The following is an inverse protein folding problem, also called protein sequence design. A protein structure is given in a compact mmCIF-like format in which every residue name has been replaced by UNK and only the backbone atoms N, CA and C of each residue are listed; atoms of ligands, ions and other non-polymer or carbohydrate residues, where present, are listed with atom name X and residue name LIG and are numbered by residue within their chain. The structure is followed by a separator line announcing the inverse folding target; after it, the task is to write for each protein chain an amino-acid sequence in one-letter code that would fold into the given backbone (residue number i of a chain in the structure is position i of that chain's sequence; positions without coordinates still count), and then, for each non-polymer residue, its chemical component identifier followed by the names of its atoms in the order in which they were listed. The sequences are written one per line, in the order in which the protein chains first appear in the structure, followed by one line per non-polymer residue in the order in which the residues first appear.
data_IF_348058702349
#
_entry.id   IF_348058702349
#
_cell.length_a   1.000
_cell.length_b   1.000
_cell.length_c   1.000
_cell.angle_alpha   90.00
_cell.angle_beta   90.00
_cell.angle_gamma   90.00
#
_symmetry.space_group_name_H-M   'P 1'
#
loop_
_entity.id
_entity.type
_entity.pdbx_description
1 polymer ?
#
# COMPACT_ATOMS: atom_id res chain seq x y z
N UNK A 1 -30.47 30.97 39.41
CA UNK A 1 -29.78 31.77 40.66
C UNK A 1 -28.26 30.95 40.64
N UNK A 2 -27.49 32.61 40.38
CA UNK A 2 -26.07 32.07 41.48
C UNK A 2 -24.70 31.57 40.49
N UNK A 3 -24.38 31.83 39.89
CA UNK A 3 -23.11 33.14 40.12
C UNK A 3 -21.58 32.79 40.33
N UNK A 4 -20.52 32.77 39.05
CA UNK A 4 -19.31 33.49 39.39
C UNK A 4 -18.50 32.90 39.89
N UNK A 5 -17.31 32.89 39.49
CA UNK A 5 -16.09 33.61 39.05
C UNK A 5 -14.71 33.56 39.32
N UNK A 6 -14.08 33.58 38.03
CA UNK A 6 -12.65 34.03 37.85
C UNK A 6 -11.76 34.26 38.60
N UNK A 7 -10.50 33.73 38.36
CA UNK A 7 -9.34 34.66 38.28
C UNK A 7 -8.36 33.67 37.46
N UNK A 8 -7.58 34.05 36.49
CA UNK A 8 -6.65 35.40 36.06
C UNK A 8 -5.79 35.62 37.09
N UNK A 9 -4.40 35.53 36.55
CA UNK A 9 -3.66 36.25 37.07
C UNK A 9 -1.76 34.97 36.34
N UNK A 10 -1.08 35.61 35.12
CA UNK A 10 -0.55 37.13 34.73
C UNK A 10 1.02 36.81 35.84
N UNK A 11 2.29 36.42 34.79
CA UNK A 11 3.91 36.93 35.23
C UNK A 11 4.98 36.31 34.11
N UNK A 12 5.02 37.50 33.35
CA UNK A 12 6.15 37.33 32.66
C UNK A 12 7.51 37.74 33.43
N UNK A 13 8.51 37.24 32.66
CA UNK A 13 9.68 37.89 33.30
C UNK A 13 10.50 37.70 32.29
N UNK A 14 10.84 38.48 31.21
CA UNK A 14 12.52 39.26 30.64
C UNK A 14 14.11 38.57 31.39
N UNK A 15 14.83 38.18 31.35
CA UNK A 15 16.16 38.95 31.05
C UNK A 15 17.12 38.76 30.16
N UNK A 16 17.55 39.51 29.45
CA UNK A 16 18.85 40.13 29.19
C UNK A 16 19.67 39.52 29.15
N UNK A 17 20.80 38.90 28.71
CA UNK A 17 22.23 39.00 28.75
C UNK A 17 23.17 38.89 27.29
N UNK A 18 23.26 40.16 27.11
CA UNK A 18 24.38 40.48 25.73
C UNK A 18 25.48 40.29 26.01
N UNK A 19 26.54 40.07 25.22
CA UNK A 19 27.89 40.77 25.11
C UNK A 19 28.95 39.71 24.95
N UNK A 20 29.54 39.84 23.89
CA UNK A 20 30.91 40.18 23.53
C UNK A 20 31.95 39.45 23.43
N UNK A 21 32.91 39.31 22.23
CA UNK A 21 33.89 38.62 22.60
C UNK A 21 34.84 38.18 21.31
N UNK A 22 35.00 40.00 20.40
CA UNK A 22 36.24 39.90 19.34
C UNK A 22 37.48 39.25 19.91
N UNK A 23 38.04 38.20 18.65
CA UNK A 23 39.42 38.25 18.78
C UNK A 23 39.67 37.30 17.60
N UNK A 24 40.24 38.24 16.99
CA UNK A 24 41.43 38.53 15.52
C UNK A 24 42.71 38.38 15.94
N UNK A 25 43.02 37.42 15.27
CA UNK A 25 44.57 37.34 15.03
C UNK A 25 45.39 36.31 13.78
N UNK A 26 45.96 37.21 13.13
CA UNK A 26 46.29 36.67 11.83
C UNK A 26 47.50 36.34 11.89
N UNK A 27 47.97 35.39 10.76
CA UNK A 27 48.90 34.99 10.38
C UNK A 27 50.40 34.98 10.61
N UNK A 28 51.54 34.59 10.33
CA UNK A 28 52.62 34.55 9.38
C UNK A 28 53.18 33.97 8.52
N UNK A 29 52.87 34.38 7.13
CA UNK A 29 53.58 33.59 6.39
C UNK A 29 55.55 33.32 5.91
N UNK A 30 55.80 32.43 5.99
CA UNK A 30 56.71 32.17 5.82
C UNK A 30 57.19 31.97 4.38
N UNK A 31 57.87 32.47 3.64
CA UNK A 31 58.92 32.29 2.49
C UNK A 31 60.38 31.57 2.86
N UNK A 32 60.42 30.52 2.00
CA UNK A 32 61.72 30.12 1.63
C UNK A 32 62.18 29.61 0.48
N UNK A 33 63.05 30.08 -0.27
CA UNK A 33 63.47 30.22 -1.86
C UNK A 33 63.78 28.69 -2.23
N UNK A 34 63.77 28.84 -3.86
CA UNK A 34 64.20 27.79 -4.15
C UNK A 34 65.50 27.84 -4.80
N UNK A 35 66.00 26.37 -4.93
CA UNK A 35 67.38 26.25 -5.53
C UNK A 35 67.00 24.98 -6.46
N UNK A 36 67.17 24.82 -7.55
CA UNK A 36 67.39 23.86 -8.88
C UNK A 36 68.53 23.25 -8.94
N UNK A 37 68.70 22.30 -8.75
CA UNK A 37 69.89 21.73 -9.98
C UNK A 37 69.16 20.94 -10.66
N UNK A 38 69.84 21.34 -12.16
CA UNK A 38 70.16 20.57 -13.43
C UNK A 38 70.68 19.19 -13.44
N UNK A 39 70.05 18.43 -13.72
CA UNK A 39 70.54 16.82 -14.05
C UNK A 39 69.93 16.58 -15.50
N UNK A 40 71.29 15.74 -16.30
CA UNK A 40 71.23 15.06 -17.25
C UNK A 40 70.56 14.33 -17.72
N UNK A 41 70.06 14.30 -19.07
CA UNK A 41 69.00 13.30 -19.74
C UNK A 41 70.11 11.69 -19.98
N UNK A 42 69.58 10.74 -19.25
CA UNK A 42 70.14 9.01 -19.88
C UNK A 42 69.25 8.65 -21.45
N UNK A 43 69.98 8.26 -22.07
CA UNK A 43 69.49 7.47 -23.20
C UNK A 43 68.23 7.17 -23.48
N UNK A 44 68.06 7.32 -25.11
CA UNK A 44 66.72 6.63 -25.34
C UNK A 44 66.61 5.15 -25.27
N UNK A 45 65.96 4.21 -24.87
CA UNK A 45 65.61 3.11 -24.70
C UNK A 45 64.26 2.59 -25.42
N UNK A 46 64.73 1.82 -26.82
CA UNK A 46 63.99 1.08 -27.56
C UNK A 46 62.45 1.04 -26.76
N UNK A 47 61.15 1.44 -27.13
CA UNK A 47 60.15 1.06 -27.06
C UNK A 47 59.67 -0.37 -27.75
N UNK A 48 59.36 -1.47 -27.24
CA UNK A 48 58.65 -2.76 -28.02
C UNK A 48 57.29 -2.15 -28.73
N UNK A 49 56.73 -2.86 -29.47
CA UNK A 49 55.47 -2.52 -30.71
C UNK A 49 54.39 -2.94 -29.19
N UNK A 50 53.51 -1.93 -29.05
CA UNK A 50 52.38 -1.96 -27.79
C UNK A 50 51.35 -2.85 -28.91
N UNK A 51 51.03 -4.57 -28.08
CA UNK A 51 50.19 -5.07 -27.93
C UNK A 51 48.90 -4.67 -27.89
N UNK A 52 48.19 -4.11 -28.76
CA UNK A 52 46.58 -3.65 -28.66
C UNK A 52 45.90 -4.85 -27.80
N UNK A 53 45.20 -4.63 -26.54
CA UNK A 53 44.93 -5.03 -26.19
C UNK A 53 43.17 -5.12 -26.52
N UNK A 54 42.23 -5.65 -27.24
CA UNK A 54 41.22 -5.23 -27.93
C UNK A 54 40.71 -4.41 -26.26
N UNK A 55 39.36 -3.29 -26.58
CA UNK A 55 38.70 -2.57 -25.32
C UNK A 55 37.76 -3.95 -25.08
N UNK A 56 38.26 -4.08 -23.85
CA UNK A 56 37.19 -5.44 -22.62
C UNK A 56 36.18 -4.22 -22.79
N UNK A 57 34.96 -4.23 -23.48
CA UNK A 57 33.82 -3.98 -23.20
C UNK A 57 33.25 -4.13 -21.64
N UNK A 58 33.46 -2.93 -20.29
CA UNK A 58 33.07 -2.84 -19.21
C UNK A 58 31.18 -3.77 -19.23
N UNK A 59 30.62 -4.91 -18.42
CA UNK A 59 29.30 -5.32 -18.59
C UNK A 59 29.08 -4.09 -18.77
N UNK A 60 28.01 -3.04 -19.09
CA UNK A 60 27.10 -2.58 -19.22
C UNK A 60 25.81 -2.85 -18.00
N UNK A 61 26.55 -2.17 -16.81
CA UNK A 61 24.81 -2.26 -15.99
C UNK A 61 23.19 -2.15 -16.33
N UNK A 62 22.75 -3.22 -16.77
CA UNK A 62 21.49 -2.91 -16.98
C UNK A 62 20.61 -1.63 -16.98
N UNK A 63 20.00 -1.35 -17.73
CA UNK A 63 19.30 0.05 -17.32
C UNK A 63 18.52 0.04 -16.26
N UNK A 64 17.93 0.75 -15.35
CA UNK A 64 17.03 0.68 -14.11
C UNK A 64 15.40 0.17 -15.14
N UNK A 65 15.21 -0.69 -14.65
CA UNK A 65 13.83 -1.20 -14.87
C UNK A 65 12.36 -0.63 -13.64
N UNK A 66 12.06 0.10 -14.96
CA UNK A 66 11.00 1.08 -13.73
C UNK A 66 10.22 -0.16 -13.28
N UNK A 67 9.41 -0.27 -12.26
CA UNK A 67 8.19 -1.28 -11.82
C UNK A 67 7.32 -0.85 -10.90
N UNK A 68 6.61 -1.78 -11.10
CA UNK A 68 4.84 -1.40 -10.31
C UNK A 68 5.34 -1.12 -8.62
N UNK A 69 4.86 -0.08 -8.36
CA UNK A 69 5.20 0.02 -6.63
C UNK A 69 4.50 -0.55 -6.04
N UNK A 70 3.48 -1.21 -6.41
CA UNK A 70 2.33 -2.39 -5.55
C UNK A 70 2.87 -3.66 -5.67
N UNK A 71 3.83 -3.84 -6.74
CA UNK A 71 4.00 -5.50 -7.10
C UNK A 71 5.17 -5.88 -7.04
N UNK A 72 6.47 -4.66 -7.57
CA UNK A 72 7.49 -5.30 -7.71
C UNK A 72 7.36 -5.43 -9.23
N UNK A 73 6.49 -5.77 -9.93
CA UNK A 73 6.10 -6.17 -11.23
C UNK A 73 7.37 -4.95 -12.73
N UNK A 74 8.09 -5.59 -13.32
CA UNK A 74 8.46 -4.36 -14.53
C UNK A 74 7.55 -4.14 -15.30
N UNK A 75 7.91 -2.51 -15.73
CA UNK A 75 6.86 -1.51 -16.37
C UNK A 75 7.38 -1.86 -17.91
N UNK A 76 6.79 -2.10 -18.99
CA UNK A 76 6.87 -1.90 -20.18
C UNK A 76 7.31 -0.15 -20.44
N UNK A 77 7.30 0.67 -19.60
CA UNK A 77 6.83 2.54 -19.81
C UNK A 77 6.94 2.76 -18.49
N UNK A 78 8.04 3.82 -18.47
CA UNK A 78 8.18 4.70 -17.12
C UNK A 78 6.68 5.35 -16.84
N UNK A 79 6.44 5.05 -15.88
CA UNK A 79 5.16 5.84 -15.37
C UNK A 79 5.22 6.08 -14.02
N UNK A 80 4.88 7.59 -13.83
CA UNK A 80 4.30 8.19 -12.75
C UNK A 80 2.71 7.78 -12.20
N UNK A 81 2.09 6.83 -12.21
CA UNK A 81 0.56 6.76 -12.33
C UNK A 81 0.33 7.03 -10.84
N UNK A 82 -1.03 7.66 -10.41
CA UNK A 82 -1.21 7.70 -9.01
C UNK A 82 -2.59 6.75 -8.71
N UNK A 83 -2.10 5.32 -8.11
CA UNK A 83 -3.31 4.22 -7.61
C UNK A 83 -4.69 4.23 -7.50
N UNK A 84 -5.43 3.86 -7.53
CA UNK A 84 -7.08 4.13 -7.45
C UNK A 84 -7.14 3.03 -6.64
N UNK A 85 -7.72 3.19 -4.80
CA UNK A 85 -8.50 2.83 -3.87
C UNK A 85 -10.10 2.52 -4.20
N UNK A 86 -10.39 1.43 -4.58
CA UNK A 86 -11.68 1.01 -4.63
C UNK A 86 -12.65 0.30 -3.98
N UNK A 87 -13.88 0.56 -3.29
CA UNK A 87 -14.40 -0.36 -2.60
C UNK A 87 -15.53 -0.75 -3.09
N UNK A 88 -15.28 -2.39 -2.69
CA UNK A 88 -15.76 -3.53 -3.35
C UNK A 88 -16.75 -4.32 -2.23
N UNK A 89 -17.91 -4.27 -2.23
CA UNK A 89 -18.33 -5.32 -1.80
C UNK A 89 -18.45 -6.94 -1.67
N UNK A 90 -18.12 -7.46 -0.21
CA UNK A 90 -17.32 -9.05 -0.07
C UNK A 90 -18.86 -9.57 1.04
N UNK A 91 -20.58 -9.69 0.40
CA UNK A 91 -20.84 -10.45 0.57
C UNK A 91 -21.16 -11.71 0.18
N UNK A 92 -21.59 -12.53 0.36
CA UNK A 92 -22.64 -13.74 -0.43
C UNK A 92 -23.08 -13.03 -2.11
N UNK A 93 -24.03 -12.14 -1.55
CA UNK A 93 -24.83 -11.69 -2.53
C UNK A 93 -24.07 -11.20 -3.63
N UNK A 94 -22.43 -10.84 -3.54
CA UNK A 94 -21.80 -10.19 -4.15
C UNK A 94 -20.83 -10.36 -5.24
N UNK A 95 -21.19 -11.54 -4.80
CA UNK A 95 -19.52 -13.01 -5.56
C UNK A 95 -20.75 -13.63 -6.75
N UNK A 96 -19.78 -13.96 -7.79
CA UNK A 96 -18.60 -13.15 -8.21
C UNK A 96 -18.31 -11.58 -8.50
N UNK A 97 -17.41 -10.70 -7.68
CA UNK A 97 -16.83 -9.60 -7.86
C UNK A 97 -16.56 -9.53 -9.56
N UNK A 98 -16.39 -8.58 -10.13
CA UNK A 98 -16.09 -7.66 -11.12
C UNK A 98 -14.50 -6.85 -11.34
N UNK A 99 -13.50 -6.98 -11.78
CA UNK A 99 -12.46 -6.27 -12.12
C UNK A 99 -11.38 -6.79 -10.66
N UNK A 100 -11.43 -7.85 -10.00
CA UNK A 100 -11.09 -7.55 -8.62
C UNK A 100 -9.45 -8.20 -8.92
N UNK A 101 -9.62 -9.89 -10.37
CA UNK A 101 -8.29 -9.94 -10.34
C UNK A 101 -7.10 -9.79 -10.65
N UNK A 102 -7.36 -8.11 -11.66
CA UNK A 102 -6.28 -7.56 -11.95
C UNK A 102 -6.10 -6.48 -10.86
N UNK A 103 -6.96 -6.59 -9.55
CA UNK A 103 -6.17 -5.65 -8.05
C UNK A 103 -4.62 -5.97 -8.51
N UNK A 104 -3.71 -4.92 -7.60
CA UNK A 104 -2.22 -4.97 -7.35
C UNK A 104 -2.28 -6.07 -6.20
N UNK A 105 -3.48 -5.03 -5.46
CA UNK A 105 -3.61 -5.05 -3.83
C UNK A 105 -5.03 -5.42 -3.47
N UNK A 106 -5.38 -6.13 -2.78
CA UNK A 106 -6.56 -6.23 -2.04
C UNK A 106 -6.57 -6.36 -0.32
N UNK A 107 -6.96 -5.47 -0.11
CA UNK A 107 -7.24 -5.16 1.85
C UNK A 107 -8.78 -5.86 1.62
N UNK A 108 -8.57 -6.87 2.60
CA UNK A 108 -10.04 -7.49 3.56
C UNK A 108 -10.23 -7.08 5.02
N UNK A 109 -11.07 -6.23 5.19
CA UNK A 109 -11.38 -5.77 6.47
C UNK A 109 -12.83 -5.83 7.13
N UNK A 110 -12.62 -6.45 8.09
CA UNK A 110 -13.77 -6.39 8.67
C UNK A 110 -15.25 -5.18 8.47
N UNK A 111 -16.88 -5.35 8.40
CA UNK A 111 -17.18 -4.35 8.47
C UNK A 111 -18.47 -4.96 9.46
N UNK A 112 -19.64 -3.63 8.82
CA UNK A 112 -21.03 -3.67 9.96
C UNK A 112 -21.61 -4.91 9.48
N UNK A 113 -22.28 -6.30 10.78
CA UNK A 113 -22.55 -7.11 10.49
C UNK A 113 -22.17 -8.59 9.83
N UNK A 114 -21.01 -8.48 10.52
CA UNK A 114 -20.03 -9.44 10.14
C UNK A 114 -19.91 -9.99 9.01
N UNK A 115 -20.04 -8.77 8.06
CA UNK A 115 -19.50 -8.94 7.26
C UNK A 115 -18.09 -8.51 6.60
N UNK A 116 -17.11 -8.68 5.38
CA UNK A 116 -16.17 -7.98 5.06
C UNK A 116 -16.49 -7.32 3.83
N UNK A 117 -15.36 -5.97 4.25
CA UNK A 117 -15.29 -5.36 2.39
C UNK A 117 -14.23 -5.76 1.69
N UNK A 118 -13.94 -5.31 0.41
CA UNK A 118 -12.46 -5.51 -0.01
C UNK A 118 -12.31 -3.99 -0.33
N UNK A 119 -11.06 -3.25 0.11
CA UNK A 119 -10.28 -2.26 -1.03
C UNK A 119 -9.72 -2.96 -1.98
N UNK A 120 -10.05 -3.00 -3.02
CA UNK A 120 -8.80 -3.29 -4.75
C UNK A 120 -8.12 -1.79 -5.21
N UNK A 121 -6.71 -1.73 -4.58
CA UNK A 121 -5.69 -0.96 -5.43
C UNK A 121 -5.18 -1.87 -6.59
N UNK A 122 -5.39 -1.00 -7.72
CA UNK A 122 -4.70 -0.47 -8.82
C UNK A 122 -3.61 0.63 -9.02
N UNK A 123 -2.46 0.26 -9.40
CA UNK A 123 -1.29 1.24 -10.06
C UNK A 123 -2.43 1.32 -11.57
N UNK A 124 -2.81 0.72 -12.46
CA UNK A 124 -3.03 1.19 -13.29
C UNK A 124 -4.71 0.66 -13.71
N UNK A 125 -5.62 1.64 -14.53
CA UNK A 125 -6.99 1.23 -14.19
C UNK A 125 -6.94 1.19 -16.17
N UNK A 126 -6.39 1.40 -16.99
CA UNK A 126 -6.65 1.09 -18.30
C UNK A 126 -7.09 0.03 -18.94
N UNK A 127 -6.80 -1.18 -18.52
CA UNK A 127 -7.21 -2.57 -18.89
C UNK A 127 -8.38 -3.30 -18.16
N UNK A 128 -9.01 -2.28 -17.32
CA UNK A 128 -9.51 -3.07 -16.42
C UNK A 128 -10.89 -2.85 -16.62
N UNK A 129 -11.69 -3.66 -17.60
CA UNK A 129 -13.05 -3.35 -17.83
C UNK A 129 -14.11 -3.39 -16.79
N UNK A 130 -14.97 -4.10 -16.19
CA UNK A 130 -16.14 -4.03 -15.23
C UNK A 130 -15.51 -3.67 -13.55
N UNK A 131 -16.12 -3.24 -12.63
CA UNK A 131 -15.24 -3.19 -11.84
C UNK A 131 -16.16 -2.98 -10.47
N UNK A 132 -16.25 -3.91 -9.30
CA UNK A 132 -17.59 -4.09 -8.84
C UNK A 132 -17.96 -5.07 -7.77
N UNK A 133 -19.39 -5.33 -7.18
CA UNK A 133 -20.10 -4.23 -6.87
C UNK A 133 -19.57 -3.15 -6.01
N UNK A 134 -19.73 -1.77 -6.15
CA UNK A 134 -18.35 -0.86 -5.41
C UNK A 134 -19.44 -0.55 -3.84
N UNK A 135 -19.32 -0.30 -3.23
CA UNK A 135 -19.76 -0.87 -1.88
C UNK A 135 -18.91 0.45 -0.61
N UNK A 136 -20.06 1.33 0.08
CA UNK A 136 -19.57 2.47 1.25
C UNK A 136 -18.50 2.15 1.47
N UNK A 137 -17.66 2.96 1.61
CA UNK A 137 -16.29 3.09 2.45
C UNK A 137 -16.23 3.60 4.16
N UNK A 138 -15.35 3.13 4.87
CA UNK A 138 -15.53 3.08 6.35
C UNK A 138 -14.12 4.22 6.41
N UNK A 139 -13.63 4.58 8.02
CA UNK A 139 -12.77 5.23 8.17
C UNK A 139 -11.35 4.50 8.04
N UNK A 140 -11.42 3.48 8.50
CA UNK A 140 -10.32 2.49 8.36
C UNK A 140 -9.79 2.21 6.94
N UNK A 141 -10.76 1.96 6.25
CA UNK A 141 -10.56 2.12 4.72
C UNK A 141 -9.94 2.99 3.87
N UNK A 142 -10.56 4.48 4.74
CA UNK A 142 -9.82 5.84 3.99
C UNK A 142 -8.55 5.65 4.27
N UNK A 143 -8.15 5.35 5.64
CA UNK A 143 -6.86 5.20 5.80
C UNK A 143 -5.65 4.44 5.09
N UNK A 144 -6.91 3.37 4.56
CA UNK A 144 -5.94 2.30 3.63
C UNK A 144 -5.20 3.22 2.22
N UNK A 145 -6.54 3.58 1.74
CA UNK A 145 -6.17 4.65 0.90
C UNK A 145 -5.17 5.56 0.67
N UNK A 146 -5.25 6.62 2.03
CA UNK A 146 -4.56 7.45 2.22
C UNK A 146 -2.78 7.26 2.01
N UNK A 147 -2.69 5.99 2.87
CA UNK A 147 -1.67 5.10 2.83
C UNK A 147 -0.62 5.40 1.36
N UNK A 148 -1.68 4.68 0.54
CA UNK A 148 -1.58 4.86 -0.97
C UNK A 148 -0.99 6.25 -1.68
N UNK A 149 -1.90 6.83 -1.13
CA UNK A 149 -1.76 8.16 -1.31
C UNK A 149 -3.51 8.05 -2.78
N UNK A 150 -3.86 7.36 -3.13
CA UNK A 150 -4.61 6.54 -3.72
C UNK A 150 -6.22 7.20 -4.49
N UNK A 151 -6.63 7.60 -5.32
CA UNK A 151 -7.44 8.17 -5.75
C UNK A 151 -8.91 7.29 -5.06
N UNK A 152 -9.39 7.71 -4.52
CA UNK A 152 -10.07 6.77 -3.36
C UNK A 152 -12.08 6.55 -4.17
N UNK A 153 -12.11 5.84 -3.83
CA UNK A 153 -13.60 5.02 -5.07
C UNK A 153 -14.56 4.59 -4.14
N UNK A 154 -15.99 4.78 -4.14
CA UNK A 154 -16.78 4.00 -2.89
C UNK A 154 -18.16 4.36 -3.74
N UNK A 155 -19.20 3.69 -2.75
CA UNK A 155 -20.87 4.12 -2.81
C UNK A 155 -21.04 4.87 -1.80
N UNK A 156 -20.86 6.28 -1.61
CA UNK A 156 -20.66 6.67 -0.39
C UNK A 156 -20.13 6.16 0.51
N UNK A 157 -20.16 6.24 1.74
CA UNK A 157 -19.46 6.50 3.34
C UNK A 157 -20.49 6.17 4.59
N UNK A 158 -20.07 5.75 5.68
CA UNK A 158 -20.38 6.53 6.99
C UNK A 158 -20.07 7.78 7.26
N UNK A 159 -21.43 8.91 7.78
CA UNK A 159 -21.23 9.70 8.58
C UNK A 159 -19.97 10.30 8.43
N UNK A 160 -19.15 9.59 8.99
CA UNK A 160 -17.81 9.81 9.78
C UNK A 160 -16.64 9.65 8.52
N UNK A 161 -16.74 8.61 7.95
CA UNK A 161 -15.72 8.59 6.80
C UNK A 161 -16.17 9.53 5.79
N UNK A 162 -17.40 9.89 5.56
CA UNK A 162 -17.11 11.52 4.80
C UNK A 162 -16.80 12.43 5.47
N UNK A 163 -16.89 12.71 6.61
CA UNK A 163 -16.44 13.95 6.90
C UNK A 163 -15.08 13.89 7.30
N UNK A 164 -14.13 12.67 7.14
CA UNK A 164 -13.22 12.93 7.31
C UNK A 164 -12.40 13.14 6.14
N UNK A 165 -13.02 12.12 5.22
CA UNK A 165 -12.90 12.82 3.83
C UNK A 165 -12.48 14.02 3.31
N UNK A 166 -14.02 14.57 3.44
CA UNK A 166 -14.08 15.91 3.30
C UNK A 166 -13.35 17.28 4.01
N UNK A 167 -12.77 16.94 4.91
CA UNK A 167 -12.27 17.50 6.19
C UNK A 167 -10.47 17.71 5.58
N UNK A 168 -10.15 16.40 4.88
CA UNK A 168 -8.75 16.07 4.58
C UNK A 168 -8.49 16.53 2.87
N UNK A 169 -10.14 16.74 2.34
CA UNK A 169 -9.72 17.41 0.83
C UNK A 169 -9.44 16.27 0.68
N UNK A 170 -9.64 14.95 0.24
CA UNK A 170 -9.33 14.41 -0.58
C UNK A 170 -9.97 13.73 -1.64
N UNK A 171 -9.25 13.60 -2.49
CA UNK A 171 -9.40 13.04 -3.85
C UNK A 171 -10.17 11.69 -3.96
N UNK A 172 -11.87 12.32 -3.98
CA UNK A 172 -12.41 11.10 -3.67
C UNK A 172 -14.03 10.91 -5.13
N UNK A 173 -14.00 9.83 -5.72
CA UNK A 173 -14.84 9.57 -6.78
C UNK A 173 -15.93 8.78 -5.87
N UNK A 174 -17.57 10.07 -5.78
CA UNK A 174 -18.58 9.17 -4.81
C UNK A 174 -19.65 8.55 -5.66
N UNK A 175 -19.43 7.37 -5.86
CA UNK A 175 -20.86 6.84 -6.81
C UNK A 175 -22.40 7.15 -6.82
N UNK A 176 -22.49 7.87 -5.63
CA UNK A 176 -23.76 8.05 -5.37
C UNK A 176 -23.65 9.45 -4.92
N UNK A 177 -23.05 10.12 -4.64
CA UNK A 177 -22.74 11.63 -4.72
C UNK A 177 -21.60 12.55 -5.53
N UNK A 178 -21.65 13.31 -6.29
CA UNK A 178 -20.81 13.87 -7.06
C UNK A 178 -20.13 13.02 -7.97
N UNK A 179 -19.30 11.86 -8.31
CA UNK A 179 -18.80 11.20 -9.26
C UNK A 179 -20.03 10.75 -10.87
N UNK A 180 -21.12 11.45 -11.01
CA UNK A 180 -22.27 11.55 -11.67
C UNK A 180 -21.98 10.10 -12.56
N UNK A 181 -21.74 10.38 -13.31
CA UNK A 181 -21.93 8.98 -14.74
C UNK A 181 -20.75 8.05 -14.33
N UNK A 182 -19.59 7.99 -13.73
CA UNK A 182 -18.69 7.39 -13.42
C UNK A 182 -19.32 5.95 -12.90
N UNK A 183 -20.41 5.90 -12.48
CA UNK A 183 -20.88 4.86 -11.89
C UNK A 183 -22.23 4.24 -12.56
N UNK A 184 -22.64 3.20 -12.58
CA UNK A 184 -24.25 2.77 -12.64
C UNK A 184 -24.45 1.37 -12.66
N UNK A 185 -25.99 1.27 -12.23
CA UNK A 185 -26.49 0.08 -11.53
C UNK A 185 -26.80 -1.24 -12.69
N UNK A 186 -26.03 -1.99 -12.75
CA UNK A 186 -26.19 -3.59 -13.89
C UNK A 186 -27.84 -3.52 -13.20
N UNK A 187 -28.27 -4.15 -14.34
CA UNK A 187 -30.07 -4.53 -14.05
C UNK A 187 -30.15 -5.45 -13.59
N UNK A 188 -29.44 -6.62 -14.45
CA UNK A 188 -29.04 -8.23 -14.06
C UNK A 188 -28.93 -8.33 -12.21
N UNK A 189 -27.58 -7.56 -11.72
CA UNK A 189 -27.74 -7.67 -10.15
C UNK A 189 -28.43 -7.08 -9.37
N UNK A 190 -29.00 -6.04 -10.40
CA UNK A 190 -30.05 -5.18 -9.80
C UNK A 190 -31.30 -6.22 -9.31
N UNK A 191 -31.90 -6.53 -10.15
CA UNK A 191 -32.88 -7.99 -10.38
C UNK A 191 -32.28 -8.97 -9.39
N UNK A 192 -31.39 -9.75 -9.89
CA UNK A 192 -30.91 -11.24 -9.02
C UNK A 192 -30.31 -10.97 -7.50
N UNK A 193 -29.48 -10.31 -7.56
CA UNK A 193 -28.94 -9.63 -6.35
C UNK A 193 -29.21 -9.08 -5.29
N UNK A 194 -29.90 -7.77 -5.42
CA UNK A 194 -30.20 -6.68 -5.14
C UNK A 194 -29.93 -5.43 -5.25
N UNK A 195 -30.15 -3.99 -5.26
CA UNK A 195 -30.03 -2.78 -4.81
C UNK A 195 -28.34 -2.89 -4.92
N UNK A 196 -28.17 -3.46 -3.56
CA UNK A 196 -26.98 -3.14 -2.69
C UNK A 196 -25.43 -3.61 -3.29
N UNK A 197 -25.87 -4.23 -4.45
CA UNK A 197 -25.34 -5.60 -4.58
C UNK A 197 -24.98 -5.10 -6.40
N UNK A 198 -25.54 -4.00 -6.87
CA UNK A 198 -26.18 -3.71 -8.48
C UNK A 198 -25.21 -2.36 -8.73
N UNK A 199 -23.95 -1.95 -8.04
CA UNK A 199 -23.38 -1.00 -8.40
C UNK A 199 -21.56 -1.14 -9.02
N UNK A 200 -21.99 -0.67 -10.62
CA UNK A 200 -20.69 -0.60 -10.91
C UNK A 200 -20.21 0.39 -11.63
N UNK A 201 -19.11 0.19 -12.00
CA UNK A 201 -18.07 1.39 -12.78
C UNK A 201 -17.59 0.36 -13.69
N UNK A 202 -16.10 1.29 -14.39
CA UNK A 202 -15.15 0.85 -15.13
C UNK A 202 -13.77 1.64 -14.91
N UNK A 203 -12.80 1.08 -15.51
CA UNK A 203 -11.37 1.23 -15.04
C UNK A 203 -11.81 2.99 -15.87
N UNK A 204 -12.06 2.79 -17.32
CA UNK A 204 -12.26 4.29 -18.74
C UNK A 204 -13.07 5.23 -17.39
N UNK A 205 -14.49 4.51 -17.19
CA UNK A 205 -15.00 6.14 -16.66
C UNK A 205 -14.56 6.09 -15.27
N UNK A 206 -14.16 5.63 -14.59
CA UNK A 206 -13.00 6.11 -13.11
C UNK A 206 -11.95 7.14 -13.72
N UNK A 207 -11.40 6.93 -15.02
CA UNK A 207 -10.26 7.45 -15.29
C UNK A 207 -10.83 9.09 -15.99
N UNK A 208 -11.85 8.92 -16.32
CA UNK A 208 -11.91 10.24 -17.16
C UNK A 208 -12.94 10.67 -15.84
N UNK A 209 -13.69 10.38 -15.01
CA UNK A 209 -14.20 10.85 -13.75
C UNK A 209 -13.33 11.76 -13.23
N UNK A 210 -12.13 10.75 -12.88
CA UNK A 210 -11.08 11.88 -12.05
C UNK A 210 -10.23 13.19 -12.72
N UNK A 211 -10.21 12.87 -14.41
CA UNK A 211 -9.78 14.05 -15.36
C UNK A 211 -11.12 15.26 -15.02
N UNK A 212 -12.15 14.48 -15.00
CA UNK A 212 -13.30 15.75 -15.20
C UNK A 212 -13.12 16.57 -13.84
N UNK A 213 -12.68 15.79 -13.20
CA UNK A 213 -12.69 16.62 -11.74
C UNK A 213 -11.89 17.26 -11.33
N UNK A 214 -10.65 17.70 -12.31
CA UNK A 214 -9.55 17.70 -12.38
C UNK A 214 -8.94 17.36 -11.18
N UNK A 215 -8.50 15.70 -10.80
CA UNK A 215 -7.56 14.98 -10.02
C UNK A 215 -6.41 14.64 -10.91
N UNK A 216 -5.14 14.79 -9.94
CA UNK A 216 -4.13 14.68 -10.64
C UNK A 216 -3.99 12.87 -10.54
N UNK A 217 -3.75 12.22 -11.65
CA UNK A 217 -3.57 10.69 -12.12
C UNK A 217 -2.17 10.39 -11.82
N UNK A 218 -1.15 11.15 -11.74
CA UNK A 218 0.15 11.12 -11.35
C UNK A 218 0.88 11.41 -10.14
N UNK A 219 1.43 10.75 -9.78
CA UNK A 219 1.75 10.82 -8.10
C UNK A 219 3.67 10.47 -8.68
N UNK A 220 4.67 11.40 -8.13
CA UNK A 220 6.29 11.38 -8.07
C UNK A 220 6.38 10.84 -6.83
N UNK A 221 7.57 10.17 -6.79
CA UNK A 221 7.82 9.26 -5.87
C UNK A 221 7.21 8.69 -4.77
N UNK A 222 6.50 7.46 -5.69
CA UNK A 222 5.37 6.26 -5.43
C UNK A 222 6.07 5.62 -4.19
N UNK A 223 6.85 6.03 -3.31
CA UNK A 223 7.08 5.46 -1.77
C UNK A 223 5.81 4.72 -1.24
N UNK A 224 5.78 3.27 -1.15
CA UNK A 224 4.77 2.31 -0.30
C UNK A 224 5.24 1.91 0.96
N UNK A 225 6.86 2.14 1.36
CA UNK A 225 7.32 1.19 2.30
C UNK A 225 7.54 -0.40 1.93
N UNK A 226 7.41 -0.78 0.45
CA UNK A 226 6.99 -2.25 0.11
C UNK A 226 8.33 -2.19 -0.72
N UNK A 227 8.95 -3.36 -0.19
CA UNK A 227 10.48 -3.66 -0.77
C UNK A 227 10.54 -5.23 -1.56
N UNK A 228 10.96 -5.59 -3.26
CA UNK A 228 10.25 -6.42 -3.46
C UNK A 228 11.65 -7.35 -4.00
N UNK A 229 11.06 -8.89 -4.32
CA UNK A 229 12.28 -9.56 -4.91
C UNK A 229 11.66 -10.97 -5.44
N UNK A 230 12.48 -11.41 -6.44
CA UNK A 230 12.30 -12.26 -7.48
C UNK A 230 13.20 -13.71 -6.40
N UNK A 231 14.02 -13.56 -4.80
CA UNK A 231 13.87 -14.91 -4.56
C UNK A 231 13.30 -15.51 -3.96
N UNK A 232 13.40 -17.35 -3.96
CA UNK A 232 12.73 -17.80 -3.45
C UNK A 232 12.26 -17.83 -2.19
N UNK A 233 11.11 -17.91 -1.32
CA UNK A 233 10.81 -17.29 0.01
C UNK A 233 11.16 -18.92 1.13
N UNK A 234 12.17 -18.86 1.67
CA UNK A 234 12.70 -20.37 2.00
C UNK A 234 12.13 -20.38 3.56
N UNK A 235 12.55 -19.14 4.54
CA UNK A 235 12.17 -19.06 5.71
C UNK A 235 10.83 -19.28 6.40
N UNK A 236 10.83 -19.79 7.31
CA UNK A 236 9.35 -20.35 8.41
C UNK A 236 9.16 -21.64 8.21
N UNK A 237 7.76 -21.90 8.56
CA UNK A 237 7.10 -23.02 8.46
C UNK A 237 5.91 -23.65 7.39
N UNK A 238 6.26 -24.27 6.42
CA UNK A 238 5.14 -24.82 5.93
C UNK A 238 3.87 -24.54 5.75
N UNK A 239 3.02 -24.14 4.69
CA UNK A 239 2.17 -23.52 5.00
C UNK A 239 0.95 -23.95 3.45
N UNK A 240 0.89 -24.89 2.93
CA UNK A 240 -0.25 -25.26 2.12
C UNK A 240 -1.33 -24.60 1.82
N UNK A 241 -2.25 -24.12 3.03
CA UNK A 241 -3.52 -23.57 3.32
C UNK A 241 -3.30 -22.64 4.32
N UNK A 242 -3.61 -21.65 4.62
CA UNK A 242 -4.08 -20.85 5.44
C UNK A 242 -5.24 -19.93 5.88
N UNK A 243 -6.35 -20.68 6.35
CA UNK A 243 -7.40 -19.93 7.04
C UNK A 243 -7.61 -18.67 8.28
N UNK A 244 -8.35 -17.53 7.87
CA UNK A 244 -8.20 -16.35 8.14
C UNK A 244 -9.92 -16.58 8.85
N UNK A 245 -9.92 -15.99 9.74
CA UNK A 245 -11.13 -16.10 10.35
C UNK A 245 -11.54 -14.38 11.04
N UNK A 246 -12.79 -13.50 9.90
CA UNK A 246 -12.76 -12.10 10.60
C UNK A 246 -13.77 -12.00 11.78
N UNK A 247 -14.40 -13.05 12.31
CA UNK A 247 -15.11 -13.78 13.53
C UNK A 247 -15.19 -14.92 14.02
N UNK A 248 -15.01 -15.08 15.15
CA UNK A 248 -15.33 -16.44 15.82
C UNK A 248 -16.73 -17.36 14.82
N UNK A 249 -16.65 -18.18 14.31
CA UNK A 249 -17.62 -19.04 13.63
C UNK A 249 -17.89 -18.19 12.57
N UNK A 250 -17.46 -16.89 12.21
CA UNK A 250 -18.39 -16.20 10.83
C UNK A 250 -17.47 -16.53 9.44
N UNK A 251 -17.35 -14.85 9.36
CA UNK A 251 -16.63 -14.80 7.77
C UNK A 251 -15.28 -15.10 7.65
N UNK A 252 -14.79 -16.27 7.00
CA UNK A 252 -13.35 -16.85 6.53
C UNK A 252 -12.95 -16.65 5.17
N UNK A 253 -11.52 -16.15 5.14
CA UNK A 253 -11.24 -16.65 3.92
C UNK A 253 -10.02 -17.62 3.52
N UNK A 254 -9.72 -18.48 3.00
CA UNK A 254 -8.55 -19.64 2.74
C UNK A 254 -8.16 -19.31 1.54
N UNK A 255 -6.84 -19.28 1.92
CA UNK A 255 -5.46 -18.98 0.77
C UNK A 255 -4.83 -20.47 0.62
N UNK A 256 -4.73 -21.16 -0.44
CA UNK A 256 -4.55 -22.65 -0.89
C UNK A 256 -2.81 -22.29 -1.80
N UNK A 257 -2.09 -23.23 -1.68
CA UNK A 257 -0.72 -23.43 -2.18
C UNK A 257 -1.19 -23.84 -3.30
N UNK A 258 -1.02 -22.98 -4.85
CA UNK A 258 -0.73 -23.53 -5.88
C UNK A 258 0.96 -23.96 -6.00
N UNK A 259 1.29 -25.08 -5.95
CA UNK A 259 2.80 -25.11 -6.57
C UNK A 259 3.05 -24.93 -7.58
N UNK A 260 2.12 -25.77 -8.62
CA UNK A 260 2.66 -25.28 -10.12
C UNK A 260 2.70 -23.88 -10.31
N UNK A 261 2.06 -22.71 -9.74
CA UNK A 261 2.01 -21.69 -10.00
C UNK A 261 2.38 -20.77 -9.09
N UNK A 262 3.17 -21.31 -8.02
CA UNK A 262 3.94 -20.33 -7.15
C UNK A 262 2.55 -19.19 -6.11
N UNK A 263 1.56 -19.44 -6.33
CA UNK A 263 0.99 -18.21 -6.21
C UNK A 263 -0.37 -19.20 -5.16
N UNK A 264 -0.78 -18.23 -4.00
CA UNK A 264 -1.76 -18.38 -3.36
C UNK A 264 -3.09 -18.27 -4.15
N UNK A 265 -4.19 -19.41 -4.16
CA UNK A 265 -5.56 -19.11 -4.68
C UNK A 265 -6.75 -19.14 -3.43
N UNK A 266 -7.04 -17.90 -3.51
CA UNK A 266 -8.26 -17.87 -2.42
C UNK A 266 -9.91 -18.67 -2.68
N UNK A 267 -10.28 -19.13 -1.47
CA UNK A 267 -11.40 -19.16 -1.60
C UNK A 267 -12.07 -18.45 -0.36
N UNK A 268 -13.69 -18.24 -0.62
CA UNK A 268 -14.24 -17.49 0.22
C UNK A 268 -15.96 -18.16 -0.24
N UNK A 269 -16.70 -18.08 1.09
CA UNK A 269 -18.13 -18.17 0.81
C UNK A 269 -18.20 -19.96 0.38
N UNK A 270 -17.31 -20.77 0.84
CA UNK A 270 -17.48 -22.04 0.43
C UNK A 270 -17.30 -22.53 -1.39
N UNK A 271 -16.62 -21.26 -1.99
CA UNK A 271 -15.97 -22.08 -3.16
C UNK A 271 -15.05 -20.70 -3.42
N UNK A 272 -14.34 -21.36 -4.21
CA UNK A 272 -12.82 -20.38 -5.12
C UNK A 272 -13.69 -18.96 -5.63
N UNK A 273 -12.72 -18.09 -5.28
CA UNK A 273 -13.19 -16.70 -5.30
C UNK A 273 -12.90 -16.49 -6.47
N UNK A 274 -13.52 -16.10 -7.79
CA UNK A 274 -13.55 -15.64 -9.02
C UNK A 274 -13.79 -14.56 -9.18
N UNK A 275 -13.03 -14.17 -10.70
CA UNK A 275 -13.03 -12.56 -10.92
C UNK A 275 -14.70 -12.85 -12.15
N UNK A 276 -15.38 -12.29 -12.41
CA UNK A 276 -16.79 -12.28 -13.26
C UNK A 276 -16.32 -11.59 -14.57
N UNK A 277 -15.04 -11.13 -14.88
CA UNK A 277 -15.11 -10.62 -16.06
C UNK A 277 -14.34 -11.61 -16.68
N UNK A 278 -13.51 -12.61 -16.41
CA UNK A 278 -13.08 -13.91 -17.09
C UNK A 278 -13.10 -14.90 -16.64
N UNK A 279 -13.74 -15.51 -14.91
CA UNK A 279 -13.33 -16.57 -14.72
C UNK A 279 -12.41 -17.13 -14.12
N UNK A 280 -11.44 -16.28 -14.27
CA UNK A 280 -9.86 -16.34 -13.26
C UNK A 280 -10.20 -16.59 -11.72
N UNK A 281 -9.70 -17.30 -11.07
CA UNK A 281 -9.70 -17.76 -9.67
C UNK A 281 -8.67 -16.21 -9.39
N UNK A 282 -9.18 -15.77 -8.32
CA UNK A 282 -7.86 -15.29 -7.75
C UNK A 282 -7.15 -15.28 -6.66
N UNK A 283 -5.56 -15.01 -7.22
CA UNK A 283 -4.46 -15.68 -6.77
C UNK A 283 -3.50 -14.52 -6.41
N UNK A 284 -2.69 -14.66 -5.31
CA UNK A 284 -1.60 -13.66 -4.65
C UNK A 284 -0.11 -14.37 -4.05
N UNK A 285 0.79 -13.86 -5.06
CA UNK A 285 2.21 -13.95 -4.22
C UNK A 285 2.45 -13.59 -3.14
N UNK A 286 1.92 -12.54 -2.32
CA UNK A 286 1.77 -12.54 -0.75
C UNK A 286 0.60 -13.03 -0.27
N UNK A 287 0.84 -13.36 1.15
CA UNK A 287 -0.47 -13.17 1.77
C UNK A 287 0.04 -12.40 3.31
N UNK A 288 -0.72 -11.25 3.43
CA UNK A 288 -0.57 -10.42 4.79
C UNK A 288 -1.48 -10.94 6.06
N UNK A 289 -1.57 -11.21 7.07
CA UNK A 289 -2.91 -11.38 7.80
C UNK A 289 -1.54 -10.13 8.95
N UNK A 290 -2.91 -9.17 9.54
CA UNK A 290 -2.74 -8.56 10.85
C UNK A 290 -3.46 -8.69 11.83
N UNK A 291 -3.00 -8.44 12.58
CA UNK A 291 -4.27 -8.40 13.80
C UNK A 291 -3.74 -7.00 14.45
N UNK A 292 -5.54 -6.40 14.74
CA UNK A 292 -5.46 -4.79 14.70
C UNK A 292 -7.05 -4.85 16.19
N UNK A 293 -6.21 -4.09 16.89
CA UNK A 293 -7.68 -3.85 18.00
C UNK A 293 -8.79 -3.13 17.07
N UNK A 294 -9.93 -3.86 17.18
CA UNK A 294 -11.48 -4.14 16.68
C UNK A 294 -12.65 -3.99 17.28
N UNK A 295 -12.83 -2.89 17.35
CA UNK A 295 -14.53 -2.87 18.66
C UNK A 295 -15.65 -2.55 17.51
N UNK A 296 -16.79 -2.35 18.08
CA UNK A 296 -18.16 -1.76 17.99
C UNK A 296 -17.86 -0.28 18.85
N UNK A 297 -17.85 0.48 18.24
CA UNK A 297 -17.53 2.13 18.58
C UNK A 297 -19.45 2.32 19.06
N UNK A 298 -20.02 1.90 18.38
CA UNK A 298 -21.66 3.18 18.55
C UNK A 298 -23.24 1.81 18.38
N UNK A 299 -23.57 2.16 18.90
CA UNK A 299 -25.12 1.22 18.59
C UNK A 299 -25.68 1.58 17.19
N UNK A 300 -25.29 2.07 15.79
CA UNK A 300 -25.58 1.28 14.43
C UNK A 300 -24.28 0.33 14.03
N UNK A 301 -23.71 -0.09 15.28
CA UNK A 301 -22.71 -1.17 15.28
C UNK A 301 -21.24 -0.67 13.96
N UNK A 302 -21.01 0.22 14.06
CA UNK A 302 -19.88 0.77 13.26
C UNK A 302 -18.59 0.50 13.91
N UNK A 303 -18.00 0.10 13.48
CA UNK A 303 -16.58 -0.29 14.09
C UNK A 303 -15.57 0.86 13.99
N UNK A 304 -14.34 0.93 15.14
CA UNK A 304 -13.16 1.08 15.01
C UNK A 304 -11.85 0.16 14.82
N UNK A 305 -10.99 0.16 14.36
CA UNK A 305 -10.32 -0.77 13.92
C UNK A 305 -8.92 0.19 14.02
N UNK A 306 -7.85 -0.33 14.62
CA UNK A 306 -6.99 0.21 14.69
C UNK A 306 -5.62 0.19 13.71
N UNK A 307 -5.50 1.63 12.94
CA UNK A 307 -4.62 1.59 11.65
C UNK A 307 -3.49 2.19 11.80
N UNK A 308 -3.05 2.59 13.43
CA UNK A 308 -1.92 3.08 13.77
C UNK A 308 -1.24 2.28 15.01
N UNK A 309 0.36 2.30 14.99
CA UNK A 309 0.54 1.63 16.48
C UNK A 309 1.37 0.14 16.16
N UNK A 310 1.19 -0.48 16.67
CA UNK A 310 1.84 -2.05 16.55
C UNK A 310 1.12 -3.20 17.03
N UNK A 311 1.29 -4.33 16.28
CA UNK A 311 0.09 -5.61 16.28
C UNK A 311 1.53 -6.59 15.76
N UNK A 312 0.54 -7.98 16.44
CA UNK A 312 1.33 -9.42 15.73
C UNK A 312 0.45 -9.23 14.39
N UNK A 313 1.16 -10.45 13.46
CA UNK A 313 0.73 -10.42 12.25
C UNK A 313 1.61 -11.98 11.82
N UNK A 314 1.04 -12.30 10.36
CA UNK A 314 1.58 -13.48 9.67
C UNK A 314 2.19 -12.91 8.13
N UNK A 315 3.05 -13.16 7.71
CA UNK A 315 3.27 -12.97 6.26
C UNK A 315 3.79 -14.64 5.53
N UNK A 316 3.16 -14.82 4.17
CA UNK A 316 3.24 -16.73 3.75
C UNK A 316 3.58 -15.55 2.11
N UNK A 317 4.19 -16.68 2.00
CA UNK A 317 5.03 -16.76 0.64
C UNK A 317 5.35 -17.93 0.04
N UNK A 318 5.53 -18.09 -1.48
CA UNK A 318 5.99 -19.44 -1.82
C UNK A 318 5.81 -20.62 -0.82
N UNK A 319 4.47 -21.16 -0.15
CA UNK A 319 3.87 -21.91 0.46
C UNK A 319 4.47 -22.28 1.44
N UNK A 320 5.26 -21.28 2.31
CA UNK A 320 5.28 -20.61 4.02
C UNK A 320 4.95 -19.47 4.27
N UNK A 321 5.28 -19.67 5.67
CA UNK A 321 4.73 -18.73 6.44
C UNK A 321 5.84 -18.34 7.63
N UNK A 322 5.73 -16.78 8.00
CA UNK A 322 6.26 -16.49 9.36
C UNK A 322 5.48 -15.80 10.02
N UNK A 323 5.33 -15.78 11.56
CA UNK A 323 5.18 -14.89 12.30
C UNK A 323 5.88 -13.34 12.01
N UNK A 324 5.10 -12.16 12.09
CA UNK A 324 5.53 -10.78 11.99
C UNK A 324 5.02 -9.80 12.78
N UNK A 325 5.89 -8.73 13.25
CA UNK A 325 5.56 -7.60 13.52
C UNK A 325 5.02 -6.35 12.64
N UNK A 326 3.81 -5.78 13.12
CA UNK A 326 3.57 -4.82 11.66
C UNK A 326 3.30 -3.39 13.07
N UNK A 327 4.29 -2.46 12.45
CA UNK A 327 4.03 -1.17 13.14
C UNK A 327 3.97 0.21 11.71
N UNK A 328 3.02 0.88 12.80
CA UNK A 328 2.75 2.26 11.99
C UNK A 328 2.25 3.72 13.05
N UNK A 329 3.50 4.29 12.82
CA UNK A 329 3.79 5.94 13.95
C UNK A 329 2.57 6.70 14.28
N UNK A 330 2.38 6.83 12.62
CA UNK A 330 1.04 7.94 12.44
C UNK A 330 0.44 7.67 11.24
N UNK A 331 -0.45 7.97 10.40
CA UNK A 331 -1.61 7.87 9.32
C UNK A 331 -0.45 8.21 8.20
N UNK A 332 0.49 8.94 8.30
CA UNK A 332 1.30 9.60 6.89
C UNK A 332 2.52 8.88 7.00
N UNK A 333 2.88 7.68 7.86
CA UNK A 333 3.70 6.81 7.99
C UNK A 333 3.33 5.73 7.27
N UNK A 334 4.32 4.57 6.37
CA UNK A 334 3.96 3.56 6.00
C UNK A 334 3.75 2.63 7.16
N UNK A 335 2.96 1.18 6.58
CA UNK A 335 3.45 -0.06 7.44
C UNK A 335 4.88 -1.14 7.25
N UNK A 336 5.54 -0.69 8.54
CA UNK A 336 6.24 -1.56 8.28
C UNK A 336 6.59 -3.11 8.87
N UNK A 337 6.85 -3.72 8.41
CA UNK A 337 6.86 -5.49 8.60
C UNK A 337 8.05 -5.99 8.89
N UNK A 338 8.16 -6.44 10.25
CA UNK A 338 9.23 -7.51 10.73
C UNK A 338 9.20 -8.56 11.18
N UNK A 339 9.95 -9.33 10.89
CA UNK A 339 9.95 -10.70 11.47
C UNK A 339 11.02 -10.88 12.69
N UNK A 340 10.90 -12.15 13.09
CA UNK A 340 10.96 -12.06 14.90
C UNK A 340 12.71 -11.89 15.23
N UNK A 341 13.34 -11.60 14.23
CA UNK A 341 14.48 -11.18 14.41
C UNK A 341 14.84 -9.85 14.20
N UNK A 342 14.20 -9.01 13.78
CA UNK A 342 13.73 -7.63 13.73
C UNK A 342 14.14 -7.21 11.95
N UNK A 343 14.31 -8.22 11.31
CA UNK A 343 14.33 -7.81 10.03
C UNK A 343 13.39 -7.63 9.16
N UNK A 344 13.17 -6.65 8.22
CA UNK A 344 12.42 -6.36 7.25
C UNK A 344 12.35 -6.90 6.21
N UNK A 345 10.59 -7.30 6.57
CA UNK A 345 9.96 -8.53 5.49
C UNK A 345 10.08 -8.08 4.24
N UNK A 346 10.71 -8.57 3.06
CA UNK A 346 10.90 -8.53 1.66
C UNK A 346 9.68 -9.00 0.92
N UNK A 347 9.09 -8.53 0.21
CA UNK A 347 7.64 -8.99 -0.89
C UNK A 347 8.16 -9.96 -2.10
N UNK A 348 7.41 -10.79 -2.31
CA UNK A 348 7.75 -11.36 -3.95
C UNK A 348 7.05 -10.56 -5.15
N UNK A 349 7.66 -10.71 -5.55
CA UNK A 349 7.26 -10.11 -6.68
C UNK A 349 6.23 -10.19 -7.81
N UNK A 350 5.05 -9.44 -7.24
CA UNK A 350 3.09 -9.82 -7.37
C UNK A 350 2.51 -9.57 -6.69
N UNK A 351 1.33 -9.64 -6.94
CA UNK A 351 -0.23 -9.43 -6.01
C UNK A 351 -0.10 -9.92 -4.89
N UNK A 352 -0.64 -8.75 -4.22
CA UNK A 352 -1.32 -9.09 -2.23
C UNK A 352 -1.84 -9.09 -2.00
N UNK A 353 -2.79 -9.82 -0.95
CA UNK A 353 -3.32 -9.91 -0.31
C UNK A 353 -3.28 -9.77 1.32
N UNK A 354 -4.04 -8.58 1.62
CA UNK A 354 -3.62 -8.02 2.92
C UNK A 354 -4.98 -8.40 3.93
N UNK A 355 -5.61 -9.27 4.98
CA UNK A 355 -6.17 -9.22 5.45
C UNK A 355 -6.14 -8.46 6.99
N UNK A 356 -6.84 -7.54 7.31
CA UNK A 356 -6.71 -7.21 8.82
C UNK A 356 -7.94 -7.60 9.86
N UNK A 357 -7.74 -8.11 10.70
CA UNK A 357 -8.50 -8.87 11.74
C UNK A 357 -8.36 -8.68 13.23
N UNK A 358 -9.69 -8.52 13.63
CA UNK A 358 -9.82 -8.33 15.33
C UNK A 358 -9.12 -9.08 15.69
N UNK A 359 -8.39 -8.91 17.20
CA UNK A 359 -7.85 -8.94 18.32
C UNK A 359 -8.87 -10.71 18.25
N UNK A 360 -8.18 -11.69 18.75
CA UNK A 360 -8.46 -13.14 18.97
C UNK A 360 -9.33 -13.74 18.16
N UNK A 361 -9.13 -12.87 16.70
CA UNK A 361 -9.72 -13.98 15.63
C UNK A 361 -8.77 -15.35 15.62
N UNK A 362 -9.32 -16.07 15.18
CA UNK A 362 -8.77 -17.52 14.63
C UNK A 362 -8.66 -17.64 13.36
N UNK A 363 -7.26 -18.44 13.69
CA UNK A 363 -6.38 -18.31 12.06
C UNK A 363 -6.22 -19.85 12.42
N UNK A 364 -5.78 -20.51 11.07
CA UNK A 364 -5.04 -21.73 10.85
C UNK A 364 -3.94 -21.64 9.55
N UNK A 365 -2.69 -22.28 9.76
CA UNK A 365 -1.66 -22.72 8.70
C UNK A 365 -1.66 -24.05 8.72
N UNK A 366 -1.85 -24.29 7.48
CA UNK A 366 -0.91 -26.24 7.07
C UNK A 366 -0.24 -26.57 6.55
#
# INVERSE_FOLDING_TARGET
MKTKLISLLLAAALMLGLLSGCGNSAAPETTVPTTVPETTAPPETTVPPETTVPPTTEPTEPAPVDVNPLTGEALEEVTDLRPYAIMINNTVKAVPQCGIGQADMIYEIIAEGSVTRFMAIFHDLSDVDVIGPVRSVRPYFYRVAEHYGAILSSAGGSDEAISIIKKADYDYLNGIAGAGNAFYRDSWRRENKGYEHSLMTTGEKLMKAAEKANISTTMTDADFGLTFTEEIFTAGEPASEITVWFYQNGKKTTMTYDEDKGLYKMSQHGSTATDANDDSALRFRNVVVLVADSHVKDKKGHLEVQMTGTGEGWYARDGRIIPITWSRESNDDHYVYTDKDGNAVTFGVGKTYVAIVPDGSPFSSK
#
